data_IF_726516734635
#
_entry.id   IF_726516734635
#
_cell.length_a   1.000
_cell.length_b   1.000
_cell.length_c   1.000
_cell.angle_alpha   90.00
_cell.angle_beta   90.00
_cell.angle_gamma   90.00
#
_symmetry.space_group_name_H-M   'P 1'
#
loop_
_entity.id
_entity.type
_entity.pdbx_description
1 polymer ?
#
# COMPACT_ATOMS: atom_id res chain seq x y z
N UNK A 1 -4.51 9.87 13.29
CA UNK A 1 -3.77 9.11 11.89
C UNK A 1 -3.19 8.33 12.53
N UNK A 2 -2.72 7.26 11.68
CA UNK A 2 -2.04 6.09 11.51
C UNK A 2 -1.20 6.18 10.84
N UNK A 3 0.23 5.94 10.81
CA UNK A 3 1.13 5.29 9.73
C UNK A 3 0.99 3.44 9.72
N UNK A 4 1.13 3.35 8.35
CA UNK A 4 1.01 1.95 8.25
C UNK A 4 2.01 1.70 7.06
N UNK A 5 3.26 0.56 7.92
CA UNK A 5 4.44 0.39 7.01
C UNK A 5 4.26 -0.83 6.03
N UNK A 6 4.16 -0.80 5.53
CA UNK A 6 3.90 -2.44 4.33
C UNK A 6 5.22 -1.87 3.53
N UNK A 7 5.68 -3.66 3.64
CA UNK A 7 6.62 -4.85 2.93
C UNK A 7 6.10 -4.33 1.11
N UNK A 8 6.71 -4.02 -0.15
CA UNK A 8 6.48 -3.64 -1.11
C UNK A 8 7.62 -4.06 -2.29
N UNK A 9 7.15 -5.00 -2.87
CA UNK A 9 8.44 -5.61 -3.63
C UNK A 9 8.88 -4.76 -4.95
N UNK A 10 9.68 -4.71 -5.24
CA UNK A 10 10.44 -3.44 -6.63
C UNK A 10 9.34 -3.66 -7.39
N UNK A 11 8.80 -4.51 -8.23
CA UNK A 11 7.76 -4.46 -9.02
C UNK A 11 7.13 -3.63 -8.72
N UNK A 12 5.72 -3.80 -7.91
CA UNK A 12 4.68 -2.79 -7.22
C UNK A 12 5.43 -1.17 -6.63
N UNK A 13 6.37 -1.07 -6.23
CA UNK A 13 7.47 -0.18 -5.33
C UNK A 13 7.28 0.97 -6.17
N UNK A 14 8.16 0.80 -7.82
CA UNK A 14 8.01 1.71 -8.58
C UNK A 14 7.31 2.24 -8.82
N UNK A 15 6.35 1.38 -9.19
CA UNK A 15 4.71 1.66 -10.14
C UNK A 15 4.48 2.81 -9.41
N UNK A 16 4.37 2.97 -8.19
CA UNK A 16 3.92 3.50 -7.19
C UNK A 16 4.34 4.73 -6.95
N UNK A 17 5.79 4.75 -6.73
CA UNK A 17 6.63 6.27 -6.84
C UNK A 17 6.54 6.77 -8.03
N UNK A 18 6.17 5.89 -9.27
CA UNK A 18 6.56 7.20 -10.62
C UNK A 18 4.83 6.96 -10.89
N UNK A 19 3.99 7.30 -9.99
CA UNK A 19 2.24 7.48 -9.95
C UNK A 19 1.44 6.89 -10.96
N UNK A 20 2.03 5.75 -11.23
CA UNK A 20 1.33 4.94 -12.27
C UNK A 20 0.29 3.94 -11.34
N UNK A 21 0.48 3.96 -10.45
CA UNK A 21 -0.32 2.62 -9.09
C UNK A 21 -0.52 3.28 -8.15
N UNK A 22 -1.90 4.18 -8.16
CA UNK A 22 -2.48 5.20 -7.46
C UNK A 22 -3.58 4.14 -6.35
N UNK A 23 -3.08 3.04 -6.03
CA UNK A 23 -3.90 2.11 -5.11
C UNK A 23 -2.79 1.24 -4.00
N UNK A 24 -3.10 0.32 -3.52
CA UNK A 24 -2.78 -0.49 -2.89
C UNK A 24 -4.06 -1.77 -2.46
N UNK A 25 -3.76 -3.06 -2.93
CA UNK A 25 -4.39 -4.05 -3.00
C UNK A 25 -3.47 -4.65 -1.42
N UNK A 26 -4.39 -4.82 -0.41
CA UNK A 26 -4.04 -5.42 1.13
C UNK A 26 -4.68 -6.16 2.01
N UNK A 27 -4.47 -7.22 2.71
CA UNK A 27 -5.00 -7.77 3.29
C UNK A 27 -5.62 -7.31 4.78
N UNK A 28 -6.84 -7.13 4.97
CA UNK A 28 -7.65 -5.82 6.02
C UNK A 28 -7.41 -6.63 7.61
N UNK A 29 -5.60 -6.17 7.49
CA UNK A 29 -5.21 -6.82 9.10
C UNK A 29 -4.88 -5.68 10.06
N UNK A 30 -4.95 -4.41 9.53
CA UNK A 30 -4.56 -3.76 10.36
C UNK A 30 -5.47 -2.04 9.90
N UNK A 31 -6.54 -2.15 10.16
CA UNK A 31 -7.75 -1.47 10.68
C UNK A 31 -7.74 -0.04 9.89
N UNK A 32 -7.27 -0.40 8.45
CA UNK A 32 -6.97 0.76 7.55
C UNK A 32 -8.03 1.86 7.59
N UNK A 33 -7.68 3.10 7.85
CA UNK A 33 -8.54 4.32 7.45
C UNK A 33 -8.32 5.36 6.87
N UNK A 34 -9.61 6.23 6.04
CA UNK A 34 -9.21 6.88 5.65
C UNK A 34 -8.37 8.38 5.96
N UNK A 35 -7.11 8.74 5.84
CA UNK A 35 -6.47 9.79 6.42
C UNK A 35 -5.33 9.46 6.85
N UNK A 36 -5.49 8.04 6.90
CA UNK A 36 -4.21 7.55 7.85
C UNK A 36 -2.89 7.46 6.12
N UNK A 37 -1.81 7.10 6.75
CA UNK A 37 -0.48 7.48 5.70
C UNK A 37 -0.35 5.58 6.10
N UNK A 38 0.11 5.39 4.48
CA UNK A 38 0.93 4.32 4.27
C UNK A 38 2.52 4.59 3.83
N UNK A 39 3.05 3.90 4.28
CA UNK A 39 4.62 3.81 3.92
C UNK A 39 5.11 2.79 3.44
N UNK A 40 4.90 2.72 2.20
CA UNK A 40 5.60 1.49 0.87
C UNK A 40 7.28 1.85 1.34
N UNK A 41 8.04 0.28 1.91
CA UNK A 41 9.00 -0.20 1.57
C UNK A 41 9.60 -1.18 1.24
N UNK A 42 11.08 -0.53 0.38
CA UNK A 42 11.15 -1.34 -1.02
C UNK A 42 11.80 -2.61 -0.11
N UNK A 43 11.59 -3.67 -0.21
CA UNK A 43 11.78 -4.82 0.25
C UNK A 43 12.41 -6.36 -1.04
N UNK A 44 13.15 -6.57 -0.93
CA UNK A 44 13.89 -7.85 -1.82
C UNK A 44 13.33 -9.57 -1.19
N UNK A 45 12.85 -10.02 -1.49
CA UNK A 45 12.09 -11.20 -1.30
C UNK A 45 12.97 -11.95 -1.25
N UNK A 46 14.48 -12.16 -2.47
CA UNK A 46 14.85 -13.27 -2.40
C UNK A 46 16.06 -13.21 -1.29
N UNK A 47 16.78 -11.65 -1.06
CA UNK A 47 17.54 -11.64 0.22
C UNK A 47 16.78 -11.60 1.77
N UNK A 48 15.71 -11.35 1.43
CA UNK A 48 14.65 -10.83 2.96
C UNK A 48 15.54 -9.65 3.27
N UNK A 49 15.60 -8.49 2.67
CA UNK A 49 16.68 -7.31 3.35
C UNK A 49 15.63 -5.88 2.53
N UNK A 50 15.35 -5.00 2.77
CA UNK A 50 14.82 -3.50 2.89
C UNK A 50 16.07 -3.21 1.85
N UNK A 51 15.68 -2.35 1.35
CA UNK A 51 16.57 -1.70 0.30
C UNK A 51 17.40 -0.18 0.55
N UNK A 52 15.92 0.36 1.71
CA UNK A 52 16.13 1.32 2.26
C UNK A 52 15.29 2.69 2.19
N UNK A 53 15.05 1.88 0.77
CA UNK A 53 14.06 3.03 -0.28
C UNK A 53 12.64 2.97 0.52
N UNK A 54 12.04 4.01 0.12
CA UNK A 54 10.07 4.30 0.51
C UNK A 54 9.56 5.39 0.04
N UNK A 55 8.42 5.41 -0.28
CA UNK A 55 7.21 6.14 -0.28
C UNK A 55 6.56 6.38 0.78
N UNK A 56 5.84 7.52 0.66
CA UNK A 56 4.52 7.75 1.60
C UNK A 56 3.38 8.51 0.96
N UNK A 57 2.51 7.87 1.26
CA UNK A 57 0.86 8.16 0.52
C UNK A 57 -0.04 8.55 1.57
N UNK A 58 -1.13 9.39 1.64
CA UNK A 58 -2.34 9.08 2.24
C UNK A 58 -3.33 8.50 1.56
N UNK A 59 -4.45 7.57 2.36
CA UNK A 59 -5.35 6.92 1.96
C UNK A 59 -6.80 8.04 1.50
N UNK A 60 -6.89 7.59 0.62
CA UNK A 60 -8.28 8.86 0.29
C UNK A 60 -9.09 8.25 0.43
N UNK A 61 -9.22 6.99 -0.33
CA UNK A 61 -10.78 6.15 0.25
C UNK A 61 -10.28 4.74 0.03
N UNK A 62 -11.13 3.93 0.55
CA UNK A 62 -11.52 2.59 0.89
C UNK A 62 -12.27 1.89 0.53
N UNK A 63 -11.85 0.83 -0.35
CA UNK A 63 -13.02 0.04 -1.01
C UNK A 63 -12.70 -1.43 -0.56
N UNK A 64 -13.58 -2.18 0.21
CA UNK A 64 -13.88 -3.67 0.61
C UNK A 64 -15.00 -4.21 0.22
N UNK A 65 -15.74 -3.51 -0.20
CA UNK A 65 -17.22 -4.24 -0.97
C UNK A 65 -16.78 -5.44 -1.58
N UNK A 66 -17.25 -6.40 -0.51
CA UNK A 66 -17.24 -7.78 -1.54
C UNK A 66 -17.63 -8.33 -2.63
N UNK A 67 -18.34 -7.70 -3.33
CA UNK A 67 -18.96 -7.78 -4.50
C UNK A 67 -17.40 -8.00 -5.35
N UNK A 68 -16.67 -6.94 -5.35
CA UNK A 68 -15.40 -6.09 -5.80
C UNK A 68 -13.51 -6.53 -5.03
N UNK A 69 -14.01 -7.29 -4.18
CA UNK A 69 -13.00 -7.35 -3.08
C UNK A 69 -12.38 -9.29 -2.95
N UNK A 70 -11.60 -9.04 -2.83
CA UNK A 70 -11.60 -10.92 -2.33
C UNK A 70 -11.76 -10.51 -1.02
N UNK A 71 -12.37 -11.75 -0.42
CA UNK A 71 -12.37 -11.91 0.86
C UNK A 71 -11.26 -11.56 1.70
N UNK A 72 -11.39 -11.03 2.50
CA UNK A 72 -10.39 -10.21 3.80
C UNK A 72 -9.75 -9.11 3.13
N UNK A 73 -9.57 -8.97 1.77
CA UNK A 73 -9.27 -7.35 1.26
C UNK A 73 -9.66 -6.25 1.08
N UNK A 74 -8.60 -5.45 0.60
CA UNK A 74 -9.77 -4.01 0.64
C UNK A 74 -8.18 -3.16 -0.54
N UNK A 75 -9.18 -2.38 -1.07
CA UNK A 75 -8.38 -1.26 -2.16
C UNK A 75 -8.12 -0.38 -1.37
N UNK A 76 -7.12 0.40 -1.14
CA UNK A 76 -6.90 1.87 -1.08
C UNK A 76 -6.32 2.69 -1.97
N UNK A 77 -7.02 3.59 -1.80
CA UNK A 77 -6.67 4.82 -3.06
C UNK A 77 -6.27 5.49 -2.32
N UNK A 78 -4.51 5.81 -3.01
CA UNK A 78 -3.23 6.42 -2.70
C UNK A 78 -2.95 7.53 -3.96
N UNK A 79 -3.68 8.63 -4.59
CA UNK A 79 -3.35 9.42 -5.45
C UNK A 79 -2.05 9.76 -5.19
N UNK A 80 -1.33 9.87 -4.16
CA UNK A 80 0.00 10.37 -4.53
C UNK A 80 1.38 10.04 -3.02
N UNK A 81 1.95 9.45 -3.50
CA UNK A 81 3.08 9.11 -3.12
C UNK A 81 4.32 10.29 -3.00
#
# INVERSE_FOLDING_TARGET
MKVHYLKTIPKYFWEAARGNKPFEVRKNDRYFKVGDIVQLEEWLPEVKKYTGRSVCGVITYILSDRQYCKKGFVILGIPHY
#
